data_IF_714995698041
#
_entry.id   IF_714995698041
#
_cell.length_a   1.000
_cell.length_b   1.000
_cell.length_c   1.000
_cell.angle_alpha   90.00
_cell.angle_beta   90.00
_cell.angle_gamma   90.00
#
_symmetry.space_group_name_H-M   'P 1'
#
loop_
_entity.id
_entity.type
_entity.pdbx_description
1 polymer ?
#
# COMPACT_ATOMS: atom_id res chain seq x y z
N UNK A 1 -5.57 70.74 -21.47
CA UNK A 1 -6.54 70.27 -20.60
C UNK A 1 -6.43 68.72 -20.42
N UNK A 2 -6.33 68.29 -19.86
CA UNK A 2 -5.63 66.43 -19.67
C UNK A 2 -6.87 65.76 -19.90
N UNK A 3 -7.23 64.44 -20.60
CA UNK A 3 -7.31 63.36 -19.20
C UNK A 3 -7.15 61.92 -20.19
N UNK A 4 -7.22 61.11 -19.93
CA UNK A 4 -6.55 59.58 -20.53
C UNK A 4 -7.97 58.74 -20.16
N UNK A 5 -7.72 58.28 -21.04
CA UNK A 5 -8.77 56.48 -20.50
C UNK A 5 -8.32 55.72 -22.18
N UNK A 6 -7.47 54.95 -22.04
CA UNK A 6 -7.40 53.32 -21.39
C UNK A 6 -8.36 52.75 -21.25
N UNK A 7 -7.95 51.49 -21.66
CA UNK A 7 -8.59 50.22 -21.53
C UNK A 7 -9.13 49.26 -22.96
N UNK A 8 -9.55 47.99 -23.00
CA UNK A 8 -8.96 47.28 -22.04
C UNK A 8 -8.22 46.04 -23.83
N UNK A 9 -7.07 45.72 -23.80
CA UNK A 9 -6.88 44.28 -24.75
C UNK A 9 -7.21 43.07 -23.49
N UNK A 10 -8.47 42.16 -24.37
CA UNK A 10 -8.76 41.05 -23.49
C UNK A 10 -7.56 40.05 -24.28
N UNK A 11 -6.94 40.08 -23.41
CA UNK A 11 -5.80 38.44 -23.23
C UNK A 11 -6.71 37.01 -22.28
N UNK A 12 -7.40 36.65 -23.34
CA UNK A 12 -8.06 35.20 -22.68
C UNK A 12 -6.82 34.26 -22.99
N UNK A 13 -6.13 34.59 -21.94
CA UNK A 13 -5.55 33.22 -21.10
C UNK A 13 -6.43 32.31 -20.60
N UNK A 14 -6.18 31.59 -22.01
CA UNK A 14 -6.78 29.73 -21.88
C UNK A 14 -5.49 29.14 -20.48
N UNK A 15 -6.27 29.23 -19.58
CA UNK A 15 -5.76 28.36 -18.47
C UNK A 15 -6.00 27.15 -18.77
N UNK A 16 -5.08 26.43 -19.72
CA UNK A 16 -5.20 25.00 -19.38
C UNK A 16 -5.09 24.40 -18.23
N UNK A 17 -5.85 24.08 -17.15
CA UNK A 17 -5.69 23.68 -16.33
C UNK A 17 -4.93 22.32 -16.42
N UNK A 18 -3.77 21.90 -16.80
CA UNK A 18 -2.80 20.70 -16.05
C UNK A 18 -3.32 20.20 -14.72
N UNK A 19 -4.67 20.04 -13.86
CA UNK A 19 -5.08 19.36 -13.49
C UNK A 19 -3.96 18.20 -13.07
N UNK A 20 -2.57 18.10 -11.97
CA UNK A 20 -1.83 17.15 -11.78
C UNK A 20 -2.92 15.97 -11.16
N UNK A 21 -2.61 14.93 -11.88
CA UNK A 21 -3.93 13.75 -11.20
C UNK A 21 -2.54 13.91 -10.29
N UNK A 22 -2.93 13.54 -8.91
CA UNK A 22 -2.92 13.70 -7.73
C UNK A 22 -3.14 11.92 -7.33
N UNK A 23 -2.32 11.16 -8.06
CA UNK A 23 -2.29 9.89 -8.02
C UNK A 23 -1.65 9.26 -6.54
N UNK A 24 -2.42 9.83 -5.55
CA UNK A 24 -1.46 9.26 -4.41
C UNK A 24 -2.53 8.21 -3.62
N UNK A 25 -1.67 7.82 -2.83
CA UNK A 25 -1.59 6.19 -3.02
C UNK A 25 -0.82 5.45 -2.03
N UNK A 26 -1.35 4.68 -1.62
CA UNK A 26 -0.30 4.08 -0.33
C UNK A 26 -0.16 2.83 -0.90
N UNK A 27 1.32 2.24 -0.02
CA UNK A 27 1.56 0.75 -0.48
C UNK A 27 2.56 0.59 0.93
N UNK A 28 3.05 -0.93 0.87
CA UNK A 28 4.13 -1.43 1.35
C UNK A 28 5.39 -1.36 0.35
N UNK A 29 6.41 -0.65 1.78
CA UNK A 29 8.06 -0.67 1.63
C UNK A 29 8.44 -1.44 1.96
N UNK A 30 8.52 -2.14 3.38
CA UNK A 30 9.49 -3.31 3.15
C UNK A 30 8.92 -4.14 4.36
N UNK A 31 8.49 -5.04 4.03
CA UNK A 31 9.39 -5.89 2.40
C UNK A 31 8.99 -5.65 1.31
N UNK A 32 9.90 -5.55 0.10
CA UNK A 32 9.76 -4.70 -0.84
C UNK A 32 8.31 -5.51 -1.91
N UNK A 33 7.27 -4.79 -1.99
CA UNK A 33 6.08 -5.59 -2.75
C UNK A 33 6.45 -5.73 -4.62
N UNK A 34 6.12 -6.49 -4.63
CA UNK A 34 5.12 -7.03 -6.14
C UNK A 34 5.02 -5.70 -6.66
N UNK A 35 5.98 -5.17 -6.74
CA UNK A 35 5.11 -3.78 -7.60
C UNK A 35 4.25 -3.41 -8.74
N UNK A 36 3.42 -3.21 -9.17
CA UNK A 36 2.62 -2.94 -10.49
C UNK A 36 3.40 -1.21 -10.64
N UNK A 37 3.09 -0.44 -11.73
CA UNK A 37 3.68 0.62 -12.32
C UNK A 37 3.62 1.56 -11.48
N UNK A 38 2.42 1.51 -10.21
CA UNK A 38 2.34 2.83 -9.72
C UNK A 38 1.67 2.36 -8.23
N UNK A 39 1.78 3.39 -7.28
CA UNK A 39 1.37 3.54 -6.19
C UNK A 39 -0.58 3.35 -5.91
N UNK A 40 -0.95 3.20 -7.24
CA UNK A 40 -2.20 3.11 -7.47
C UNK A 40 -2.88 2.63 -6.59
N UNK A 41 -4.26 2.80 -7.07
CA UNK A 41 -5.70 1.95 -6.31
C UNK A 41 -5.50 0.54 -7.62
N UNK A 42 -5.66 -0.50 -7.30
CA UNK A 42 -5.34 -1.75 -8.03
C UNK A 42 -6.99 -2.33 -8.28
N UNK A 43 -6.28 -3.13 -9.73
CA UNK A 43 -7.62 -3.03 -10.54
C UNK A 43 -8.13 -4.53 -10.14
N UNK A 44 -7.62 -5.14 -9.61
CA UNK A 44 -7.79 -6.73 -8.99
C UNK A 44 -7.47 -6.94 -7.90
N UNK A 45 -8.10 -7.51 -6.89
CA UNK A 45 -7.45 -8.08 -5.48
C UNK A 45 -6.68 -9.50 -6.30
N UNK A 46 -5.99 -10.48 -4.88
CA UNK A 46 -5.42 -9.71 -3.94
C UNK A 46 -3.81 -8.72 -4.48
N UNK A 47 -3.47 -9.10 -5.57
CA UNK A 47 -2.08 -8.69 -5.77
C UNK A 47 -2.35 -7.67 -6.81
N UNK A 48 -2.95 -7.22 -7.61
CA UNK A 48 -3.25 -6.09 -8.88
C UNK A 48 -2.87 -7.53 -10.06
N UNK A 49 -3.61 -8.36 -10.11
CA UNK A 49 -3.23 -9.20 -11.23
C UNK A 49 -1.64 -9.80 -11.27
N UNK A 50 -1.15 -9.38 -11.11
CA UNK A 50 0.66 -9.89 -10.52
C UNK A 50 0.86 -10.95 -10.00
N UNK A 51 1.20 -11.80 -10.75
CA UNK A 51 1.89 -13.65 -10.83
C UNK A 51 2.51 -13.58 -8.83
N UNK A 52 2.35 -14.50 -8.15
CA UNK A 52 3.41 -14.89 -7.56
C UNK A 52 5.02 -14.80 -7.76
N UNK A 53 5.94 -14.60 -7.60
CA UNK A 53 7.33 -14.40 -8.08
C UNK A 53 8.11 -15.81 -7.82
N UNK A 54 9.10 -16.03 -8.01
CA UNK A 54 9.89 -17.01 -7.97
C UNK A 54 11.20 -17.21 -7.04
N UNK A 55 11.02 -15.91 -6.65
CA UNK A 55 12.17 -15.93 -5.08
C UNK A 55 11.62 -15.00 -4.23
N UNK A 56 11.82 -14.70 -2.75
CA UNK A 56 11.27 -14.48 -1.78
C UNK A 56 12.49 -13.03 -1.03
N UNK A 57 11.82 -11.88 -1.40
CA UNK A 57 12.55 -10.77 -0.74
C UNK A 57 12.94 -10.34 0.76
N UNK A 58 12.31 -11.53 1.69
CA UNK A 58 12.45 -11.35 2.72
C UNK A 58 11.97 -12.83 3.19
N UNK A 59 12.94 -13.08 4.61
CA UNK A 59 12.25 -14.37 5.66
C UNK A 59 11.89 -13.92 6.97
N UNK A 60 10.75 -14.31 7.26
CA UNK A 60 10.22 -14.52 9.04
C UNK A 60 10.41 -15.42 9.41
N UNK A 61 10.29 -15.43 11.40
CA UNK A 61 10.36 -16.43 11.88
C UNK A 61 8.70 -17.06 11.94
N UNK A 62 8.79 -17.98 12.07
CA UNK A 62 6.58 -18.35 12.89
C UNK A 62 6.85 -17.84 14.02
N UNK A 63 5.76 -17.50 14.61
CA UNK A 63 5.79 -16.55 16.24
C UNK A 63 6.14 -15.79 16.77
N UNK A 64 7.13 -14.90 15.99
CA UNK A 64 7.90 -13.66 16.11
C UNK A 64 7.40 -12.24 15.30
N UNK A 65 7.66 -11.26 16.47
CA UNK A 65 7.28 -10.31 15.64
C UNK A 65 8.34 -9.70 15.23
N UNK A 66 7.89 -8.75 14.02
CA UNK A 66 8.73 -8.07 12.79
C UNK A 66 8.70 -6.84 12.36
N UNK A 67 9.45 -6.08 11.86
CA UNK A 67 8.63 -4.72 11.49
C UNK A 67 8.44 -4.47 10.03
N UNK A 68 6.79 -3.87 9.62
CA UNK A 68 6.30 -3.82 8.52
C UNK A 68 6.30 -2.61 8.42
N UNK A 69 6.83 -2.30 6.89
CA UNK A 69 7.08 -0.51 6.79
C UNK A 69 5.77 -0.36 5.44
N UNK A 70 5.21 0.53 5.35
CA UNK A 70 4.16 1.36 4.66
C UNK A 70 4.66 2.46 4.85
N UNK A 71 3.72 3.41 3.26
CA UNK A 71 4.19 4.94 3.39
C UNK A 71 2.50 5.13 2.56
N UNK A 72 1.81 6.26 3.10
CA UNK A 72 0.06 6.67 2.90
C UNK A 72 1.15 8.02 2.16
N UNK A 73 0.51 8.21 0.85
CA UNK A 73 0.90 9.67 -0.14
C UNK A 73 -0.30 10.11 -0.14
N UNK A 74 -1.56 9.98 0.14
CA UNK A 74 -2.75 10.81 -0.12
C UNK A 74 -3.80 10.32 1.25
N UNK A 75 -4.64 11.70 1.64
CA UNK A 75 -5.92 11.14 2.42
C UNK A 75 -6.75 10.93 1.46
N UNK A 76 -7.61 9.76 2.12
CA UNK A 76 -8.74 9.34 1.46
C UNK A 76 -10.06 9.17 2.45
N UNK A 77 -9.82 10.26 3.55
CA UNK A 77 -10.70 9.94 4.69
C UNK A 77 -9.81 9.79 6.36
N UNK A 78 -10.39 10.20 7.39
CA UNK A 78 -10.69 9.59 8.82
C UNK A 78 -11.19 8.72 9.03
N UNK A 79 -10.73 7.81 9.83
CA UNK A 79 -10.76 6.76 10.03
C UNK A 79 -9.97 5.74 9.23
N UNK A 80 -9.43 5.59 8.58
CA UNK A 80 -8.72 4.45 7.35
C UNK A 80 -8.34 3.39 8.08
N UNK A 81 -8.90 2.11 7.78
CA UNK A 81 -7.80 0.84 8.61
C UNK A 81 -7.33 0.30 7.43
N UNK A 82 -5.87 -0.44 7.91
CA UNK A 82 -5.07 -0.78 6.84
C UNK A 82 -5.56 -2.25 7.75
N UNK A 83 -4.62 -3.10 6.95
CA UNK A 83 -4.63 -4.22 7.14
C UNK A 83 -3.30 -5.12 6.80
N UNK A 84 -2.09 -5.69 7.11
CA UNK A 84 -1.61 -6.80 7.18
C UNK A 84 -2.26 -8.17 6.91
N UNK A 85 -1.79 -8.81 5.62
CA UNK A 85 -2.53 -10.38 5.91
C UNK A 85 -1.51 -10.90 5.04
N UNK A 86 -1.29 -12.69 5.17
CA UNK A 86 -0.74 -13.45 4.93
C UNK A 86 -1.13 -14.66 4.38
N UNK A 87 -1.20 -15.03 2.81
CA UNK A 87 -1.26 -16.26 2.41
C UNK A 87 -0.27 -17.18 2.55
N UNK A 88 -0.15 -18.41 2.96
CA UNK A 88 0.54 -19.46 2.89
C UNK A 88 0.71 -20.48 1.46
N UNK A 89 1.43 -20.45 0.79
CA UNK A 89 1.92 -20.96 0.03
C UNK A 89 2.39 -19.96 -1.27
N UNK A 90 2.15 -20.40 -2.94
CA UNK A 90 2.40 -19.44 -3.76
C UNK A 90 1.32 -19.60 -5.19
N UNK A 91 0.05 -18.90 -4.13
CA UNK A 91 -0.83 -19.36 -5.33
C UNK A 91 -2.08 -17.68 -4.97
N UNK A 92 -1.35 -17.26 -4.14
CA UNK A 92 -2.28 -16.03 -3.44
C UNK A 92 -3.75 -16.14 -2.82
N UNK A 93 -3.78 -17.13 -2.50
CA UNK A 93 -4.96 -17.60 -1.56
C UNK A 93 -5.32 -17.62 -0.67
N UNK A 94 -6.47 -17.58 0.13
CA UNK A 94 -7.04 -17.42 1.61
C UNK A 94 -6.05 -16.89 2.62
N UNK A 95 -5.84 -15.35 2.22
CA UNK A 95 -5.14 -14.80 2.90
C UNK A 95 -6.30 -14.52 4.55
N UNK A 96 -4.91 -14.91 5.46
CA UNK A 96 -5.24 -14.34 6.96
C UNK A 96 -4.76 -12.83 7.43
N UNK A 97 -5.80 -12.46 7.85
CA UNK A 97 -5.27 -10.77 8.42
C UNK A 97 -4.80 -11.38 9.76
N UNK A 98 -2.85 -10.85 9.72
CA UNK A 98 -2.40 -10.66 11.02
C UNK A 98 -2.29 -9.64 11.87
N UNK A 99 -2.35 -8.41 10.96
CA UNK A 99 -2.19 -7.46 12.12
C UNK A 99 -3.33 -6.22 11.42
N UNK A 100 -4.08 -5.28 12.09
CA UNK A 100 -4.82 -4.31 11.70
C UNK A 100 -4.19 -3.31 12.74
N UNK A 101 -4.17 -2.25 11.28
CA UNK A 101 -3.81 -0.43 11.82
C UNK A 101 -4.89 0.28 11.84
N UNK A 102 -5.37 0.64 12.93
CA UNK A 102 -6.50 1.43 13.00
C UNK A 102 -5.91 2.98 12.80
N UNK A 103 -6.58 3.70 11.87
CA UNK A 103 -6.24 5.14 11.54
C UNK A 103 -4.90 5.29 10.33
N UNK A 104 -4.59 3.99 10.10
CA UNK A 104 -3.25 4.10 9.27
C UNK A 104 -3.22 4.87 8.09
N UNK A 105 -3.99 6.04 7.55
CA UNK A 105 -4.22 7.14 6.16
C UNK A 105 -4.73 8.08 6.73
N UNK A 106 -4.93 8.48 8.11
CA UNK A 106 -5.57 9.68 8.82
C UNK A 106 -4.22 10.61 8.22
N UNK A 107 -2.95 10.39 8.28
CA UNK A 107 -1.71 11.35 7.94
C UNK A 107 -1.02 10.90 6.94
N UNK A 108 -0.44 11.50 5.65
CA UNK A 108 0.88 10.98 5.50
C UNK A 108 1.97 11.15 6.05
N UNK A 109 2.81 9.91 5.39
CA UNK A 109 3.96 9.68 5.48
C UNK A 109 4.58 8.35 5.34
N UNK A 110 5.85 8.09 5.87
CA UNK A 110 6.31 6.89 5.80
C UNK A 110 6.14 6.17 7.20
N UNK A 111 5.22 4.85 7.77
CA UNK A 111 5.24 3.98 9.11
C UNK A 111 5.64 2.78 9.38
N UNK A 112 6.10 2.51 10.71
CA UNK A 112 6.58 1.40 10.40
C UNK A 112 5.38 0.41 12.26
N UNK A 113 5.21 -0.82 11.65
CA UNK A 113 4.31 -1.58 12.39
C UNK A 113 4.70 -2.57 12.69
N UNK A 114 4.80 -3.23 14.35
CA UNK A 114 5.02 -4.78 14.50
C UNK A 114 3.97 -5.90 14.60
N UNK A 115 4.37 -6.55 13.40
CA UNK A 115 3.68 -7.72 13.43
C UNK A 115 3.75 -9.20 13.68
N UNK A 116 3.24 -9.56 14.11
CA UNK A 116 3.82 -11.44 14.87
C UNK A 116 3.06 -12.35 13.44
N UNK A 117 3.76 -12.85 13.48
CA UNK A 117 3.94 -14.17 12.40
C UNK A 117 3.25 -15.03 12.84
N UNK A 118 2.23 -15.58 12.31
CA UNK A 118 1.96 -17.02 13.19
C UNK A 118 2.64 -18.03 12.71
N UNK A 119 2.27 -19.23 14.00
CA UNK A 119 3.03 -20.17 14.37
C UNK A 119 2.70 -21.22 13.63
N UNK A 120 1.86 -21.26 12.61
CA UNK A 120 1.26 -22.52 12.02
C UNK A 120 1.63 -22.51 10.60
N UNK A 121 2.38 -21.17 10.13
CA UNK A 121 3.11 -20.85 8.72
C UNK A 121 4.72 -21.35 8.81
N UNK A 122 4.48 -22.10 7.65
CA UNK A 122 6.08 -22.25 7.22
C UNK A 122 5.94 -22.47 5.91
N UNK A 123 7.31 -22.27 4.83
CA UNK A 123 8.03 -22.13 3.44
C UNK A 123 7.40 -20.86 2.59
N UNK A 124 7.35 -20.55 1.66
CA UNK A 124 6.89 -19.85 0.66
C UNK A 124 5.47 -19.34 1.08
N UNK A 125 5.38 -17.27 1.34
CA UNK A 125 3.96 -16.62 1.70
C UNK A 125 4.23 -15.88 0.75
N UNK A 126 2.70 -15.28 0.82
CA UNK A 126 2.54 -13.98 0.16
C UNK A 126 2.14 -13.06 1.65
N UNK A 127 2.96 -12.18 1.87
CA UNK A 127 2.12 -10.77 2.58
C UNK A 127 1.67 -10.03 1.84
N UNK A 128 0.64 -9.19 2.19
CA UNK A 128 -0.19 -8.66 1.61
C UNK A 128 -0.49 -6.84 2.36
N UNK A 129 -0.13 -5.35 2.46
CA UNK A 129 -0.62 -5.01 2.77
C UNK A 129 -1.71 -4.37 1.97
N UNK A 130 -3.06 -4.04 3.17
CA UNK A 130 -3.69 -3.55 2.01
C UNK A 130 -5.15 -3.14 2.61
N UNK A 131 -5.73 -1.31 2.34
CA UNK A 131 -7.05 -0.93 2.73
C UNK A 131 -7.40 -0.68 2.07
N UNK A 132 -9.06 -0.68 2.01
CA UNK A 132 -10.06 -0.27 0.96
C UNK A 132 -10.89 1.25 1.48
N UNK A 133 -11.17 2.11 0.60
CA UNK A 133 -11.73 3.31 0.82
C UNK A 133 -13.32 3.22 0.34
N UNK A 134 -13.97 2.90 1.34
CA UNK A 134 -15.57 2.61 1.08
C UNK A 134 -16.12 3.84 0.31
N UNK A 135 -15.80 5.11 0.97
CA UNK A 135 -16.72 6.09 0.05
C UNK A 135 -16.40 6.58 -1.41
N UNK A 136 -15.26 5.96 -1.76
CA UNK A 136 -15.18 5.97 -3.44
C UNK A 136 -14.97 4.55 -4.10
N UNK A 137 -14.83 3.65 -3.60
CA UNK A 137 -14.95 2.28 -3.69
C UNK A 137 -13.40 1.93 -4.23
N UNK A 138 -12.45 2.11 -3.56
CA UNK A 138 -10.79 1.80 -4.30
C UNK A 138 -10.52 1.64 -3.37
N UNK A 139 -9.52 0.18 -3.48
CA UNK A 139 -8.67 -0.48 -2.73
C UNK A 139 -7.30 -0.18 -3.04
N UNK A 140 -6.67 0.05 -2.37
CA UNK A 140 -4.57 -0.06 -2.72
C UNK A 140 -4.26 -1.46 -1.53
N UNK A 141 -3.76 -1.84 -2.67
CA UNK A 141 -2.74 -3.45 -2.24
C UNK A 141 -1.30 -3.09 -2.81
N UNK A 142 -0.64 -3.92 -1.72
CA UNK A 142 0.93 -4.30 -2.22
C UNK A 142 0.89 -5.62 -1.97
N UNK A 143 1.40 -6.69 -2.35
CA UNK A 143 1.42 -8.09 -2.02
C UNK A 143 3.22 -8.48 -2.04
N UNK A 144 4.02 -9.09 -1.34
CA UNK A 144 5.46 -9.18 -1.21
C UNK A 144 5.55 -10.55 -0.79
N UNK A 145 6.55 -11.42 -2.18
CA UNK A 145 6.35 -12.64 -1.86
C UNK A 145 7.83 -13.10 -0.76
N UNK A 146 7.43 -13.57 0.37
CA UNK A 146 8.32 -14.06 1.45
C UNK A 146 8.45 -15.25 2.21
N UNK A 147 9.87 -16.17 2.59
CA UNK A 147 9.23 -16.84 3.35
C UNK A 147 9.47 -16.91 4.68
N UNK A 148 8.67 -17.65 5.33
CA UNK A 148 8.24 -18.05 6.38
C UNK A 148 9.38 -19.15 7.23
N UNK A 149 10.06 -19.37 8.30
CA UNK A 149 10.61 -20.17 8.81
C UNK A 149 10.38 -20.60 9.82
N UNK A 150 10.64 -21.93 10.68
CA UNK A 150 10.24 -21.98 11.97
C UNK A 150 11.15 -21.35 12.94
N UNK A 151 10.79 -21.23 14.30
CA UNK A 151 12.04 -20.70 15.37
C UNK A 151 13.15 -21.88 15.67
N UNK A 152 14.22 -21.98 15.58
CA UNK A 152 15.52 -22.74 15.70
C UNK A 152 14.83 -23.52 16.95
N UNK A 153 14.75 -24.80 17.26
CA UNK A 153 14.68 -25.41 18.46
C UNK A 153 15.55 -25.43 19.13
N UNK A 154 15.42 -25.04 20.09
CA UNK A 154 16.33 -24.73 21.26
C UNK A 154 16.11 -26.26 21.79
N UNK A 155 17.57 -26.94 21.54
CA UNK A 155 17.97 -28.38 22.46
C UNK A 155 18.24 -28.16 23.84
#
# INVERSE_FOLDING_TARGET
MAFKILSALLAACALVAFAPSADAHGRMIAPIGRQGTTDGPIASLPCNGLPPGNTSVATFVAGKSTQISYVVTEFHGVGATCFIDISAGTDDKNFRNIHTIEHCADFLGSYVTDVSFPTDISGRATLRWFWHVPSINVTFATCSDIDVVKPASSY
#
